data_IF_693903021909
#
_entry.id   IF_693903021909
#
_cell.length_a   1.000
_cell.length_b   1.000
_cell.length_c   1.000
_cell.angle_alpha   90.00
_cell.angle_beta   90.00
_cell.angle_gamma   90.00
#
_symmetry.space_group_name_H-M   'P 1'
#
loop_
_entity.id
_entity.type
_entity.pdbx_description
1 polymer ?
#
# COMPACT_ATOMS: atom_id res chain seq x y z
N UNK A 1 -49.87 -56.52 4.20
CA UNK A 1 -49.08 -55.92 3.73
C UNK A 1 -48.44 -54.92 3.40
N UNK A 2 -48.01 -53.99 4.33
CA UNK A 2 -47.32 -52.35 4.12
C UNK A 2 -46.37 -52.59 3.25
N UNK A 3 -46.14 -52.54 2.01
CA UNK A 3 -44.81 -52.06 1.99
C UNK A 3 -44.69 -50.59 1.98
N UNK A 4 -43.02 -50.89 2.10
CA UNK A 4 -42.57 -49.13 3.00
C UNK A 4 -41.35 -48.67 1.87
N UNK A 5 -42.19 -47.78 1.11
CA UNK A 5 -40.62 -47.04 0.06
C UNK A 5 -39.86 -46.10 0.44
N UNK A 6 -38.56 -46.59 0.82
CA UNK A 6 -37.24 -45.68 1.81
C UNK A 6 -37.11 -45.17 0.28
N UNK A 7 -37.77 -44.27 0.26
CA UNK A 7 -36.76 -42.74 -0.66
C UNK A 7 -35.26 -42.11 -0.48
N UNK A 8 -34.60 -42.92 -1.40
CA UNK A 8 -32.41 -42.45 -0.89
C UNK A 8 -33.02 -40.85 -1.14
N UNK A 9 -32.72 -40.29 -0.45
CA UNK A 9 -32.40 -38.51 -1.00
C UNK A 9 -30.88 -38.83 -1.08
N UNK A 10 -30.11 -38.76 -2.26
CA UNK A 10 -29.41 -38.13 -2.70
C UNK A 10 -28.76 -36.73 -2.46
N UNK A 11 -28.37 -36.21 -1.68
CA UNK A 11 -27.77 -34.63 -1.51
C UNK A 11 -26.73 -34.82 -2.46
N UNK A 12 -26.73 -33.89 -3.41
CA UNK A 12 -26.20 -33.69 -4.09
C UNK A 12 -25.03 -32.32 -3.47
N UNK A 13 -23.73 -33.00 -3.20
CA UNK A 13 -23.03 -31.61 -2.37
C UNK A 13 -22.64 -31.42 -3.73
N UNK A 14 -22.78 -30.45 -4.14
CA UNK A 14 -22.18 -29.31 -5.29
C UNK A 14 -21.42 -28.79 -4.33
N UNK A 15 -19.79 -29.65 -4.51
CA UNK A 15 -18.40 -29.07 -3.81
C UNK A 15 -18.19 -27.66 -4.54
N UNK A 16 -18.60 -26.44 -3.88
CA UNK A 16 -17.74 -25.18 -4.29
C UNK A 16 -16.66 -25.51 -4.45
N UNK A 17 -16.17 -25.57 -5.76
CA UNK A 17 -15.18 -24.91 -6.10
C UNK A 17 -14.05 -23.83 -5.59
N UNK A 18 -13.98 -23.76 -4.41
CA UNK A 18 -12.91 -22.53 -4.25
C UNK A 18 -11.75 -22.00 -5.58
N UNK A 19 -12.17 -20.73 -6.11
CA UNK A 19 -11.14 -20.48 -7.40
C UNK A 19 -10.19 -20.53 -6.48
N UNK A 20 -8.96 -21.58 -6.70
CA UNK A 20 -7.94 -20.97 -6.00
C UNK A 20 -7.06 -19.85 -6.83
N UNK A 21 -6.97 -18.70 -6.04
CA UNK A 21 -6.37 -17.39 -6.76
C UNK A 21 -5.17 -17.96 -7.41
N UNK A 22 -4.75 -17.87 -8.28
CA UNK A 22 -3.21 -18.04 -8.44
C UNK A 22 -2.25 -17.42 -7.97
N UNK A 23 -2.47 -16.11 -7.23
CA UNK A 23 -1.71 -15.34 -6.14
C UNK A 23 -2.08 -15.26 -5.25
N UNK A 24 -1.54 -15.22 -4.13
CA UNK A 24 -1.66 -15.23 -3.08
C UNK A 24 -2.52 -13.84 -2.21
N UNK A 25 -3.52 -13.90 -1.47
CA UNK A 25 -4.35 -12.66 -1.09
C UNK A 25 -3.08 -11.74 -0.83
N UNK A 26 -3.59 -10.08 -1.10
CA UNK A 26 -2.69 -8.89 -0.92
C UNK A 26 -2.24 -9.03 0.24
N UNK A 27 -1.10 -8.73 0.93
CA UNK A 27 -0.50 -8.61 1.75
C UNK A 27 -0.43 -7.55 2.37
N UNK A 28 0.13 -6.58 1.74
CA UNK A 28 0.59 -5.08 1.77
C UNK A 28 -0.63 -3.91 1.66
N UNK A 29 -0.32 -3.02 2.20
CA UNK A 29 -0.95 -1.72 2.18
C UNK A 29 0.06 -0.39 2.07
N UNK A 30 -0.17 0.16 1.12
CA UNK A 30 0.11 1.68 0.59
C UNK A 30 -0.49 2.65 0.72
N UNK A 31 0.28 3.64 1.21
CA UNK A 31 -0.11 4.80 1.40
C UNK A 31 1.43 5.68 0.86
N UNK A 32 0.38 6.39 -0.80
CA UNK A 32 1.04 7.49 -0.98
C UNK A 32 0.71 8.57 -0.98
N UNK A 33 1.85 9.73 -0.31
CA UNK A 33 2.03 11.02 -0.22
C UNK A 33 1.99 11.68 -1.44
N UNK A 34 1.30 12.61 -1.86
CA UNK A 34 2.05 13.28 -3.58
C UNK A 34 1.88 14.38 -3.28
N UNK A 35 3.40 15.09 -3.33
CA UNK A 35 3.32 16.33 -2.09
C UNK A 35 4.63 17.53 -2.92
N UNK A 36 4.09 18.94 -2.76
CA UNK A 36 5.06 19.73 -3.19
C UNK A 36 5.42 20.48 -1.76
N UNK A 37 6.82 20.65 -2.37
CA UNK A 37 7.71 21.61 -1.12
C UNK A 37 7.07 22.56 -0.73
N UNK A 38 6.71 23.34 0.16
CA UNK A 38 6.45 24.78 0.80
C UNK A 38 7.87 25.80 0.55
N UNK A 39 7.48 26.95 0.51
CA UNK A 39 7.86 27.99 0.14
C UNK A 39 9.58 27.82 0.19
N UNK A 40 10.27 27.50 0.87
CA UNK A 40 12.24 27.44 0.68
C UNK A 40 12.27 25.99 0.81
N UNK A 41 11.12 25.14 1.13
CA UNK A 41 11.57 23.57 1.78
C UNK A 41 12.47 22.88 0.72
N UNK A 42 13.07 22.03 1.13
CA UNK A 42 13.65 21.21 -0.13
C UNK A 42 13.31 19.80 0.06
N UNK A 43 14.22 18.74 -0.45
CA UNK A 43 13.83 17.13 0.14
C UNK A 43 14.57 17.20 1.05
N UNK A 44 16.24 17.38 1.08
CA UNK A 44 16.98 17.19 2.69
C UNK A 44 15.91 17.93 3.65
N UNK A 45 14.94 19.02 3.82
CA UNK A 45 14.41 19.08 4.48
C UNK A 45 13.21 17.80 5.43
N UNK A 46 12.37 17.85 4.02
CA UNK A 46 11.56 16.74 3.76
C UNK A 46 12.05 15.43 4.59
N UNK A 47 13.43 15.27 3.98
CA UNK A 47 14.27 13.73 4.92
C UNK A 47 14.39 14.08 6.10
N UNK A 48 14.85 15.29 6.84
CA UNK A 48 15.10 15.36 8.26
C UNK A 48 13.98 15.35 8.74
N UNK A 49 12.60 15.94 8.19
CA UNK A 49 11.45 15.62 8.89
C UNK A 49 10.78 14.65 8.79
N UNK A 50 11.38 13.54 8.21
CA UNK A 50 11.12 12.14 8.16
C UNK A 50 12.01 11.08 9.27
N UNK A 51 13.17 11.31 9.12
CA UNK A 51 13.84 10.86 10.35
C UNK A 51 13.77 11.51 11.67
N UNK A 52 13.36 12.52 12.11
CA UNK A 52 12.83 12.97 13.36
C UNK A 52 11.21 12.57 13.40
N UNK A 53 10.20 12.17 12.29
CA UNK A 53 9.43 11.14 12.76
C UNK A 53 9.48 10.07 12.79
N UNK A 54 10.78 8.68 12.55
CA UNK A 54 11.19 7.86 13.09
C UNK A 54 11.32 8.34 13.88
N UNK A 55 12.16 8.61 14.72
CA UNK A 55 12.74 9.11 15.91
C UNK A 55 11.52 8.83 17.05
N UNK A 56 10.50 9.65 16.96
CA UNK A 56 9.31 9.71 17.50
C UNK A 56 8.46 8.41 17.63
N UNK A 57 8.58 7.75 16.54
CA UNK A 57 7.30 6.46 16.20
C UNK A 57 8.47 5.12 16.74
N UNK A 58 9.69 5.56 17.24
CA UNK A 58 10.07 4.58 17.93
C UNK A 58 9.68 4.08 19.18
N UNK A 59 9.07 5.42 19.87
CA UNK A 59 8.29 5.23 21.26
C UNK A 59 7.37 4.22 21.40
N UNK A 60 7.24 3.79 20.55
CA UNK A 60 6.13 2.51 20.01
C UNK A 60 6.48 1.45 18.97
N UNK A 61 6.25 -0.05 19.04
CA UNK A 61 5.98 -0.86 18.42
C UNK A 61 5.08 -1.14 17.12
N UNK A 62 4.63 0.12 17.09
CA UNK A 62 3.49 -0.02 16.21
C UNK A 62 3.54 0.68 14.81
N UNK A 63 4.76 0.35 14.81
CA UNK A 63 5.45 1.16 13.35
C UNK A 63 6.44 0.36 13.12
N UNK A 64 6.94 -0.60 13.65
CA UNK A 64 7.94 -1.92 13.66
C UNK A 64 8.02 -2.49 12.10
N UNK A 65 7.38 -2.83 11.65
CA UNK A 65 6.63 -3.28 10.33
C UNK A 65 6.66 -2.20 9.05
N UNK A 66 6.71 -1.18 9.14
CA UNK A 66 6.32 -0.16 8.44
C UNK A 66 7.89 0.31 7.40
N UNK A 67 7.83 0.19 6.17
CA UNK A 67 8.77 0.53 5.64
C UNK A 67 8.22 1.88 4.45
N UNK A 68 9.28 2.84 4.90
CA UNK A 68 9.29 4.17 4.19
C UNK A 68 10.43 4.41 3.03
N UNK A 69 9.84 5.09 1.91
CA UNK A 69 10.32 4.73 0.33
C UNK A 69 10.02 6.18 -0.07
N UNK A 70 11.09 7.14 -0.62
CA UNK A 70 10.97 8.31 -0.63
C UNK A 70 11.32 8.28 -2.10
N UNK A 71 10.23 8.61 -2.90
CA UNK A 71 10.61 9.12 -4.51
C UNK A 71 10.79 10.67 -5.13
N UNK A 72 12.33 10.76 -5.69
CA UNK A 72 11.60 12.18 -6.67
C UNK A 72 11.09 11.71 -8.01
N UNK A 73 10.79 12.69 -8.69
CA UNK A 73 10.63 12.54 -10.17
C UNK A 73 11.93 13.04 -11.00
N UNK A 74 12.33 11.68 -11.59
CA UNK A 74 13.28 11.74 -12.16
C UNK A 74 12.62 12.00 -14.11
N UNK A 75 11.34 11.00 -14.67
CA UNK A 75 11.55 11.90 -15.75
C UNK A 75 9.89 11.60 -15.56
N UNK A 76 9.27 12.74 -16.14
CA UNK A 76 7.85 12.88 -15.68
C UNK A 76 7.70 14.38 -16.66
N UNK A 77 6.09 13.65 -17.37
CA UNK A 77 5.80 14.86 -18.58
C UNK A 77 5.55 15.68 -17.99
N UNK A 78 5.02 15.85 -16.83
CA UNK A 78 4.70 16.98 -15.96
C UNK A 78 5.08 17.16 -14.59
N UNK A 79 6.28 18.11 -14.63
CA UNK A 79 7.54 17.87 -13.42
C UNK A 79 7.18 18.82 -12.69
N UNK A 80 6.35 20.19 -13.07
CA UNK A 80 5.54 20.51 -11.81
C UNK A 80 4.24 19.97 -11.27
N UNK A 81 4.18 19.20 -11.72
CA UNK A 81 2.69 18.08 -11.10
C UNK A 81 3.22 17.70 -8.98
N UNK A 82 4.59 17.88 -9.35
CA UNK A 82 5.04 17.53 -7.22
C UNK A 82 6.36 16.92 -7.41
N UNK A 83 7.05 17.57 -6.21
CA UNK A 83 8.31 17.62 -6.18
C UNK A 83 8.81 16.29 -5.24
N UNK A 84 8.22 15.56 -4.56
CA UNK A 84 8.61 13.72 -4.04
C UNK A 84 6.89 13.17 -3.60
N UNK A 85 7.34 11.83 -3.59
CA UNK A 85 6.16 11.04 -3.36
C UNK A 85 6.78 10.83 -1.83
N UNK A 86 6.35 10.33 -1.01
CA UNK A 86 6.71 9.39 0.45
C UNK A 86 5.61 8.22 0.25
N UNK A 87 6.20 6.74 0.47
CA UNK A 87 5.26 5.63 0.67
C UNK A 87 5.36 5.31 1.98
N UNK A 88 4.45 4.85 2.41
CA UNK A 88 4.23 3.85 3.38
C UNK A 88 3.93 2.63 3.08
N UNK A 89 4.75 1.07 3.17
CA UNK A 89 4.20 -0.16 3.12
C UNK A 89 4.16 -0.57 4.21
N UNK A 90 2.79 -1.39 4.70
CA UNK A 90 2.13 -2.04 6.13
C UNK A 90 2.16 -3.37 5.74
N UNK A 91 2.37 -4.10 6.78
CA UNK A 91 1.95 -5.80 6.34
C UNK A 91 0.47 -5.86 6.23
N UNK A 92 -0.24 -5.12 6.53
CA UNK A 92 -1.81 -5.38 6.59
C UNK A 92 -2.22 -4.28 7.07
N UNK A 93 -4.00 -4.05 6.68
CA UNK A 93 -4.45 -3.00 7.07
C UNK A 93 -4.88 -2.92 8.67
N UNK A 94 -4.68 -3.60 9.44
CA UNK A 94 -5.11 -3.55 11.39
C UNK A 94 -3.53 -2.69 11.92
N UNK A 95 -2.47 -3.25 10.94
CA UNK A 95 -1.01 -2.35 11.87
C UNK A 95 -1.31 -1.12 11.35
N UNK A 96 -1.82 -0.67 9.71
CA UNK A 96 -1.85 0.49 9.71
C UNK A 96 -2.49 1.47 10.66
N UNK A 97 -3.93 1.01 10.29
CA UNK A 97 -4.62 1.64 11.29
C UNK A 97 -4.23 1.93 12.74
N UNK A 98 -4.07 0.69 13.79
CA UNK A 98 -3.16 0.85 14.89
C UNK A 98 -2.30 1.48 15.02
N UNK A 99 -1.16 2.09 13.94
CA UNK A 99 -0.25 2.65 14.03
C UNK A 99 -0.53 4.52 13.71
N UNK A 100 -1.54 4.94 12.37
CA UNK A 100 -2.37 5.87 12.15
C UNK A 100 -3.29 6.47 13.59
N UNK A 101 -3.59 5.84 14.04
CA UNK A 101 -4.39 6.00 15.58
C UNK A 101 -3.66 6.67 16.49
N UNK A 102 -2.12 6.41 16.82
CA UNK A 102 -0.98 6.15 17.42
C UNK A 102 -0.79 7.82 16.76
N UNK A 103 -0.56 7.91 16.11
CA UNK A 103 -0.13 9.47 15.07
C UNK A 103 -0.96 10.54 15.06
N UNK A 104 -2.20 9.77 14.93
CA UNK A 104 -3.22 10.74 14.98
C UNK A 104 -3.03 11.63 16.68
N UNK A 105 -2.56 10.93 17.70
CA UNK A 105 -2.70 11.02 19.08
C UNK A 105 -1.18 12.31 19.35
N UNK A 106 -0.81 11.58 18.92
CA UNK A 106 1.15 11.57 19.85
C UNK A 106 2.07 12.61 18.18
N UNK A 107 1.59 12.61 17.02
CA UNK A 107 2.16 13.32 16.18
C UNK A 107 2.00 14.66 15.77
N UNK A 108 0.80 15.52 16.26
CA UNK A 108 0.43 16.39 15.94
C UNK A 108 1.07 17.58 15.78
N UNK A 109 2.21 17.78 16.97
CA UNK A 109 3.78 18.66 17.21
C UNK A 109 4.61 18.41 16.03
N UNK A 110 4.95 17.47 15.44
CA UNK A 110 5.46 17.37 14.62
C UNK A 110 4.62 17.38 13.21
N UNK A 111 3.79 17.55 13.18
CA UNK A 111 2.99 17.34 11.38
C UNK A 111 2.88 19.10 11.31
N UNK A 112 2.81 19.49 12.11
CA UNK A 112 2.78 21.22 12.04
C UNK A 112 4.05 21.56 11.61
N UNK A 113 5.02 20.93 11.82
CA UNK A 113 6.41 21.11 10.98
C UNK A 113 6.55 20.82 9.23
N UNK A 114 5.41 20.09 9.27
CA UNK A 114 5.62 18.85 7.65
C UNK A 114 6.40 19.83 6.59
N UNK A 115 7.50 19.93 6.16
CA UNK A 115 7.54 20.68 4.86
C UNK A 115 7.26 20.39 3.76
N UNK A 116 5.98 19.66 3.63
CA UNK A 116 5.49 19.84 2.25
C UNK A 116 3.67 19.86 2.23
N UNK A 117 3.21 20.23 1.40
CA UNK A 117 2.12 20.00 0.91
C UNK A 117 1.36 18.98 0.34
N UNK A 118 0.71 18.19 1.22
CA UNK A 118 -0.35 17.18 -0.01
C UNK A 118 -0.79 17.70 -0.92
N UNK A 119 -0.54 17.20 -2.41
CA UNK A 119 -1.36 17.81 -3.48
C UNK A 119 -2.33 16.37 -3.78
N UNK A 120 -2.31 15.24 -3.52
CA UNK A 120 -2.72 13.72 -3.51
C UNK A 120 -2.50 12.86 -2.18
N UNK A 121 -3.11 12.25 -1.61
CA UNK A 121 -2.98 10.60 -0.71
C UNK A 121 -3.86 9.76 -1.76
N UNK A 122 -3.21 8.48 -2.10
CA UNK A 122 -3.59 7.22 -1.99
C UNK A 122 -3.18 6.42 -1.69
N UNK A 123 -4.45 5.63 -0.92
CA UNK A 123 -4.63 4.58 0.03
C UNK A 123 -4.49 3.38 -0.74
N UNK A 124 -4.19 2.16 -0.81
CA UNK A 124 -4.31 1.35 -1.83
C UNK A 124 -3.67 -0.12 -1.56
N UNK A 125 -4.01 -0.92 -2.07
CA UNK A 125 -3.58 -2.41 -2.11
C UNK A 125 -2.56 -2.76 -2.88
N UNK A 126 -1.12 -3.56 -2.61
CA UNK A 126 -0.93 -4.06 -3.19
C UNK A 126 -0.42 -5.56 -3.98
N UNK A 127 0.01 -5.67 -4.59
CA UNK A 127 0.44 -7.12 -4.95
C UNK A 127 1.37 -7.07 -5.61
N UNK A 128 2.88 -8.09 -5.03
CA UNK A 128 4.06 -8.18 -5.76
C UNK A 128 3.65 -9.22 -7.08
N UNK A 129 3.71 -8.61 -7.98
CA UNK A 129 4.01 -9.36 -9.34
C UNK A 129 5.35 -9.77 -9.64
N UNK A 130 6.36 -9.66 -9.44
CA UNK A 130 7.75 -10.15 -9.37
C UNK A 130 8.45 -9.23 -8.89
N UNK A 131 9.75 -10.13 -8.09
CA UNK A 131 10.61 -9.38 -7.15
C UNK A 131 12.14 -9.52 -8.11
N UNK A 132 12.68 -8.20 -8.01
CA UNK A 132 13.91 -8.47 -8.57
C UNK A 132 15.17 -8.85 -7.77
N UNK A 133 16.12 -9.80 -8.11
CA UNK A 133 17.15 -10.93 -7.80
C UNK A 133 17.96 -9.77 -6.73
N UNK A 134 18.37 -9.76 -5.86
CA UNK A 134 19.19 -9.00 -5.01
C UNK A 134 18.80 -7.93 -4.37
N UNK A 135 19.68 -6.80 -3.48
CA UNK A 135 19.26 -5.80 -2.77
C UNK A 135 19.26 -4.84 -3.90
N UNK A 136 18.85 -3.62 -3.68
CA UNK A 136 18.64 -2.61 -4.19
C UNK A 136 18.44 -1.23 -3.59
N UNK A 137 19.89 -0.69 -3.36
CA UNK A 137 19.59 0.78 -2.31
C UNK A 137 19.31 1.88 -3.07
N UNK A 138 19.55 1.58 -4.29
CA UNK A 138 18.53 3.51 -5.16
C UNK A 138 18.27 2.27 -6.11
N UNK A 139 17.57 2.73 -6.72
CA UNK A 139 16.20 1.99 -8.19
C UNK A 139 15.47 3.58 -8.70
N UNK A 140 15.16 2.59 -9.58
CA UNK A 140 14.33 3.93 -10.66
C UNK A 140 12.96 3.29 -10.55
N UNK A 141 11.34 3.66 -10.01
CA UNK A 141 10.43 3.63 -10.17
C UNK A 141 9.76 3.88 -11.54
N UNK A 142 8.84 2.89 -12.30
CA UNK A 142 7.81 3.72 -13.09
C UNK A 142 6.09 3.30 -13.24
N UNK A 143 6.29 4.39 -12.57
CA UNK A 143 4.08 4.47 -12.32
C UNK A 143 3.40 4.50 -13.59
N UNK A 144 2.52 3.26 -13.67
CA UNK A 144 1.86 3.64 -15.21
C UNK A 144 0.58 3.05 -14.75
N UNK A 145 -0.75 3.85 -15.33
CA UNK A 145 -1.83 3.46 -15.41
C UNK A 145 -2.53 2.58 -16.41
N UNK A 146 -3.18 1.47 -16.24
CA UNK A 146 -3.39 0.05 -16.61
C UNK A 146 -4.93 0.30 -16.96
N UNK A 147 -5.97 0.23 -17.35
CA UNK A 147 -7.00 -0.46 -17.86
C UNK A 147 -6.97 -1.46 -18.53
N UNK A 148 -7.94 -2.41 -17.55
CA UNK A 148 -8.01 -4.13 -17.86
C UNK A 148 -8.44 -3.68 -19.39
N UNK A 149 -8.95 -4.86 -20.43
CA UNK A 149 -9.50 -4.56 -21.53
C UNK A 149 -10.90 -5.33 -20.94
N UNK A 150 -12.31 -4.87 -21.20
CA UNK A 150 -13.47 -5.22 -21.51
C UNK A 150 -13.90 -6.72 -20.89
N UNK A 151 -12.85 -7.43 -21.36
CA UNK A 151 -13.60 -9.13 -21.22
C UNK A 151 -12.55 -9.91 -20.30
N UNK A 152 -11.33 -8.88 -19.86
CA UNK A 152 -10.26 -9.35 -19.14
C UNK A 152 -10.40 -9.03 -17.91
N UNK A 153 -10.42 -10.34 -16.67
CA UNK A 153 -9.90 -10.07 -15.24
C UNK A 153 -8.97 -10.05 -14.79
N UNK A 154 -8.75 -9.66 -13.41
CA UNK A 154 -7.20 -9.69 -13.12
C UNK A 154 -6.12 -10.38 -13.00
N UNK A 155 -7.21 -11.54 -12.92
CA UNK A 155 -6.78 -12.82 -13.26
C UNK A 155 -5.67 -13.66 -14.16
N UNK A 156 -6.23 -13.15 -15.76
CA UNK A 156 -6.13 -13.56 -17.22
C UNK A 156 -5.03 -12.55 -17.60
N UNK A 157 -4.20 -11.93 -16.46
CA UNK A 157 -3.26 -10.97 -17.33
C UNK A 157 -1.71 -11.65 -17.06
N UNK A 158 -1.99 -12.53 -16.85
CA UNK A 158 -0.42 -13.37 -16.10
C UNK A 158 -0.32 -14.75 -16.43
#
# INVERSE_FOLDING_TARGET
MKKLFLGAFLTFCIGAIAQEYKYEPVSNKAEYYISKFKGFSSYADYRQWGMDAIEITNQTNKFENMEIVLFTPLYNSDMSRHDVIWLSLWPNATEQFAALEWWVKNGSSHMSKLPVENVQVIDTWQWPISSPEGEMDIGAVRFSRCKLKDDVTPCLLY
#
